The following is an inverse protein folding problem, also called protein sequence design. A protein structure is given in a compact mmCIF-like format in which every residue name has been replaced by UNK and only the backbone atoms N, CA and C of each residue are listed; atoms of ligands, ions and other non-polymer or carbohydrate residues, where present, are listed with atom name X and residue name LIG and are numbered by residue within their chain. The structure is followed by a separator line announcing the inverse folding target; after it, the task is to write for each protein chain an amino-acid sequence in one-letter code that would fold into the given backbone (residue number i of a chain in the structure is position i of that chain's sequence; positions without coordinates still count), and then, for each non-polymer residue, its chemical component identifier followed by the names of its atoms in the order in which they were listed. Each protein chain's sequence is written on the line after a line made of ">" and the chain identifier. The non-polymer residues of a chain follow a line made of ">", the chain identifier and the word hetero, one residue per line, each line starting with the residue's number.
data_IF_517606498974
#
_entry.id   IF_517606498974
#
_cell.length_a   1.000
_cell.length_b   1.000
_cell.length_c   1.000
_cell.angle_alpha   90.00
_cell.angle_beta   90.00
_cell.angle_gamma   90.00
#
_symmetry.space_group_name_H-M   'P 1'
#
loop_
_entity.id
_entity.type
_entity.pdbx_description
1 polymer ?
#
# COMPACT_ATOMS: atom_id res chain seq x y z
N UNK A 1 -34.42 -22.37 -3.08
CA UNK A 1 -33.07 -21.77 -2.93
C UNK A 1 -32.42 -21.01 -4.00
N UNK A 2 -32.26 -20.01 -4.05
CA UNK A 2 -31.64 -19.37 -5.00
C UNK A 2 -30.16 -19.36 -5.12
N UNK A 3 -29.41 -19.12 -6.31
CA UNK A 3 -28.08 -18.81 -6.17
C UNK A 3 -27.71 -17.68 -5.46
N UNK A 4 -26.80 -17.39 -4.36
CA UNK A 4 -26.38 -16.02 -4.16
C UNK A 4 -25.46 -15.42 -5.45
N UNK A 5 -26.20 -14.58 -6.16
CA UNK A 5 -25.47 -14.09 -7.45
C UNK A 5 -23.85 -13.55 -6.88
N UNK A 6 -22.92 -14.01 -6.74
CA UNK A 6 -21.56 -13.32 -6.75
C UNK A 6 -21.30 -11.96 -7.03
N UNK A 7 -21.16 -11.04 -6.57
CA UNK A 7 -20.41 -9.66 -6.75
C UNK A 7 -20.02 -9.99 -7.78
N UNK A 8 -19.89 -9.12 -8.58
CA UNK A 8 -18.76 -8.66 -10.15
C UNK A 8 -17.66 -8.21 -9.07
N UNK A 9 -16.55 -8.44 -9.71
CA UNK A 9 -15.00 -8.21 -9.22
C UNK A 9 -14.76 -6.79 -8.09
N UNK A 10 -15.40 -5.83 -9.65
CA UNK A 10 -15.30 -4.55 -9.21
C UNK A 10 -16.08 -4.43 -7.65
N UNK A 11 -17.14 -4.38 -7.67
CA UNK A 11 -17.97 -4.42 -6.65
C UNK A 11 -17.33 -5.12 -4.95
N UNK A 12 -16.83 -6.42 -5.06
CA UNK A 12 -15.92 -6.80 -4.50
C UNK A 12 -14.77 -5.94 -3.84
N UNK A 13 -13.86 -5.69 -4.72
CA UNK A 13 -13.07 -4.62 -4.45
C UNK A 13 -12.95 -3.64 -3.67
N UNK A 14 -14.62 -2.81 -4.44
CA UNK A 14 -14.51 -1.30 -3.73
C UNK A 14 -15.22 -1.83 -2.40
N UNK A 15 -16.25 -2.77 -2.29
CA UNK A 15 -16.68 -2.86 -1.12
C UNK A 15 -15.57 -3.27 0.10
N UNK A 16 -14.72 -4.40 -0.03
CA UNK A 16 -13.41 -4.61 0.54
C UNK A 16 -12.88 -3.58 0.58
N UNK A 17 -12.14 -2.21 -0.24
CA UNK A 17 -11.49 -1.40 0.24
C UNK A 17 -11.94 -0.50 1.29
N UNK A 18 -13.20 -0.05 0.71
CA UNK A 18 -14.19 0.71 1.89
C UNK A 18 -14.29 0.21 3.01
N UNK A 19 -14.54 -1.19 3.51
CA UNK A 19 -14.47 -1.47 4.26
C UNK A 19 -13.13 -1.62 5.73
N UNK A 20 -12.25 -1.22 4.95
CA UNK A 20 -10.83 -1.02 5.59
C UNK A 20 -10.81 0.49 6.49
N UNK A 21 -11.86 1.29 5.73
CA UNK A 21 -11.74 2.58 6.43
C UNK A 21 -10.15 3.55 6.21
N UNK A 22 -9.72 3.01 5.13
CA UNK A 22 -8.14 3.48 4.98
C UNK A 22 -8.35 4.48 3.34
N UNK A 23 -7.24 5.59 3.47
CA UNK A 23 -7.16 6.97 2.08
C UNK A 23 -6.96 6.00 1.12
N UNK A 24 -5.87 5.25 1.59
CA UNK A 24 -4.78 4.13 0.13
C UNK A 24 -4.66 2.80 0.27
N UNK A 25 -4.76 1.84 -0.11
CA UNK A 25 -4.38 0.34 0.48
C UNK A 25 -3.40 -0.04 -0.81
N UNK A 26 -1.92 -0.15 -0.17
CA UNK A 26 -0.87 -1.09 -0.74
C UNK A 26 -0.89 -2.51 -1.06
N UNK A 27 -0.72 -2.95 -1.89
CA UNK A 27 -0.21 -4.46 -2.17
C UNK A 27 1.08 -4.43 -1.10
N UNK A 28 0.95 -6.15 -0.92
CA UNK A 28 2.50 -6.02 -0.08
C UNK A 28 3.39 -7.69 -0.43
N UNK A 29 4.08 -7.74 -0.51
CA UNK A 29 5.11 -8.72 -0.91
C UNK A 29 6.21 -9.68 0.40
N UNK A 30 6.49 -10.21 0.11
CA UNK A 30 7.44 -11.31 1.11
C UNK A 30 8.36 -10.96 1.19
N UNK A 31 9.00 -11.01 0.05
CA UNK A 31 10.74 -10.63 -0.28
C UNK A 31 11.03 -9.18 0.47
N UNK A 32 11.86 -8.73 0.77
CA UNK A 32 12.76 -7.29 1.22
C UNK A 32 13.25 -7.39 -0.22
N UNK A 33 13.12 -6.81 -1.28
CA UNK A 33 13.42 -6.71 -2.34
C UNK A 33 13.21 -5.12 -3.06
N UNK A 34 14.11 -4.51 -3.60
CA UNK A 34 13.58 -2.80 -3.97
C UNK A 34 13.48 -2.04 -3.10
N UNK A 35 13.96 -1.91 -1.83
CA UNK A 35 13.67 -1.54 -1.17
C UNK A 35 15.22 -0.64 -0.10
N UNK A 36 15.23 0.05 0.98
CA UNK A 36 16.31 0.63 1.38
C UNK A 36 16.47 0.03 3.07
N UNK A 37 18.02 -0.61 3.50
CA UNK A 37 17.62 -1.07 4.70
C UNK A 37 17.51 -0.34 5.92
N UNK A 38 17.83 1.20 5.27
CA UNK A 38 17.09 1.95 6.66
C UNK A 38 15.05 1.45 7.14
N UNK A 39 14.87 1.25 5.82
CA UNK A 39 13.70 1.31 5.98
C UNK A 39 12.74 0.21 6.52
N UNK A 40 13.38 -0.80 6.75
CA UNK A 40 12.82 -2.41 7.05
C UNK A 40 12.58 -2.44 8.30
N UNK A 41 13.38 -1.54 9.72
CA UNK A 41 12.66 -1.86 10.79
C UNK A 41 11.10 -1.33 11.08
N UNK A 42 10.74 -0.18 9.98
CA UNK A 42 9.43 -0.04 10.11
C UNK A 42 8.42 -0.80 9.95
N UNK A 43 8.98 -1.58 8.35
CA UNK A 43 7.70 -2.58 8.25
C UNK A 43 7.68 -3.73 8.80
N UNK A 44 9.10 -4.33 9.36
CA UNK A 44 9.21 -5.49 10.54
C UNK A 44 8.01 -4.94 11.62
N UNK A 45 8.05 -3.65 12.14
CA UNK A 45 6.63 -3.44 12.74
C UNK A 45 5.73 -3.54 12.96
N UNK A 46 5.24 -3.64 11.85
CA UNK A 46 3.61 -2.88 11.70
C UNK A 46 3.50 -4.52 10.63
N UNK A 47 4.24 -5.35 10.29
CA UNK A 47 3.79 -6.89 9.72
C UNK A 47 3.30 -7.54 10.62
N UNK A 48 2.10 -8.30 9.63
CA UNK A 48 1.02 -9.06 10.59
C UNK A 48 1.44 -11.00 10.17
N UNK A 49 2.56 -11.01 9.04
CA UNK A 49 2.50 -12.41 8.46
C UNK A 49 4.02 -12.65 7.93
N UNK A 50 3.43 -13.19 6.96
CA UNK A 50 5.07 -13.09 5.80
C UNK A 50 4.89 -12.10 4.66
N UNK A 51 3.96 -11.61 4.33
CA UNK A 51 3.41 -10.60 3.86
C UNK A 51 3.89 -9.16 4.60
N UNK A 52 4.83 -9.00 4.22
CA UNK A 52 4.97 -7.34 5.17
C UNK A 52 5.78 -6.01 4.70
N UNK A 53 6.24 -6.57 3.12
CA UNK A 53 6.96 -5.18 2.68
C UNK A 53 5.81 -4.58 1.28
N UNK A 54 6.03 -3.67 1.17
CA UNK A 54 5.43 -2.84 0.29
C UNK A 54 5.85 -3.16 -1.44
N UNK A 55 4.43 -3.55 -1.87
CA UNK A 55 4.54 -3.97 -3.47
C UNK A 55 4.37 -2.28 -4.35
N UNK A 56 4.93 -1.71 -5.08
CA UNK A 56 4.62 -0.82 -5.61
C UNK A 56 3.57 -0.77 -6.89
N UNK A 57 3.62 -2.37 -7.74
CA UNK A 57 2.99 -2.93 -8.34
C UNK A 57 1.70 -2.53 -8.35
N UNK A 58 0.99 -2.35 -7.38
CA UNK A 58 -0.39 -2.27 -7.02
C UNK A 58 -1.24 -1.83 -6.15
N UNK A 59 -1.92 -0.91 -5.95
CA UNK A 59 -2.32 0.46 -4.86
C UNK A 59 -4.13 0.57 -5.24
N UNK A 60 -4.88 0.87 -4.40
CA UNK A 60 -6.24 1.54 -4.72
C UNK A 60 -6.32 2.96 -3.50
N UNK A 61 -6.60 3.70 -4.07
CA UNK A 61 -7.04 4.75 -3.11
C UNK A 61 -8.04 5.87 -3.74
N UNK A 62 -8.59 6.72 -2.77
CA UNK A 62 -9.17 7.81 -3.34
C UNK A 62 -8.43 9.14 -3.76
N UNK A 63 -8.68 9.45 -4.98
CA UNK A 63 -8.17 10.54 -5.64
C UNK A 63 -7.79 11.72 -4.44
N UNK A 64 -8.05 12.25 -3.75
CA UNK A 64 -7.97 13.10 -2.54
C UNK A 64 -6.55 12.78 -1.52
N UNK A 65 -6.77 11.56 -1.37
CA UNK A 65 -5.68 10.85 -0.23
C UNK A 65 -4.27 10.45 -1.91
N UNK A 66 -4.44 9.97 -2.64
CA UNK A 66 -3.22 9.73 -3.42
C UNK A 66 -2.99 10.48 -4.10
N UNK A 67 -3.24 11.97 -4.19
CA UNK A 67 -2.73 12.83 -5.17
C UNK A 67 -1.43 13.47 -4.12
N UNK A 68 -1.80 13.87 -3.29
CA UNK A 68 -0.76 14.44 -1.89
C UNK A 68 0.72 13.32 -1.95
N UNK A 69 0.36 11.99 -1.76
CA UNK A 69 1.43 11.09 -1.73
C UNK A 69 1.81 10.96 -2.99
N UNK A 70 1.09 10.99 -4.39
CA UNK A 70 2.00 11.04 -5.88
C UNK A 70 3.00 12.10 -5.71
N UNK A 71 2.46 13.02 -5.22
CA UNK A 71 3.16 14.80 -5.58
C UNK A 71 4.40 14.69 -4.16
N UNK A 72 4.48 13.75 -3.11
CA UNK A 72 5.54 13.17 -2.44
C UNK A 72 6.46 12.61 -3.25
N UNK A 73 6.22 11.91 -3.39
CA UNK A 73 6.71 10.30 -3.69
C UNK A 73 7.41 11.03 -5.30
N UNK A 74 6.54 11.86 -5.89
CA UNK A 74 7.86 12.53 -7.24
C UNK A 74 9.32 12.90 -6.68
N UNK A 75 9.13 13.77 -5.74
CA UNK A 75 9.98 14.92 -5.11
C UNK A 75 11.36 13.54 -4.00
N UNK A 76 10.76 12.34 -3.82
CA UNK A 76 11.76 11.55 -3.31
C UNK A 76 12.16 10.65 -4.16
N UNK A 77 11.51 10.17 -5.31
CA UNK A 77 11.64 9.89 -6.00
C UNK A 77 13.08 10.29 -7.17
N UNK A 78 12.84 11.34 -7.06
CA UNK A 78 14.06 12.52 -7.84
C UNK A 78 15.61 11.54 -7.33
N UNK A 79 15.54 11.28 -5.60
CA UNK A 79 16.77 11.23 -4.96
C UNK A 79 17.07 9.84 -4.67
N UNK A 80 15.91 9.19 -4.70
CA UNK A 80 15.93 7.34 -4.27
C UNK A 80 15.70 6.58 -4.97
N UNK A 81 15.52 7.15 -6.38
CA UNK A 81 15.67 6.45 -7.67
C UNK A 81 14.35 5.69 -7.93
N UNK A 82 14.12 4.43 -7.73
CA UNK A 82 13.19 3.70 -8.25
C UNK A 82 11.35 3.80 -7.30
N UNK A 83 10.50 3.64 -8.37
CA UNK A 83 9.24 3.55 -7.32
C UNK A 83 9.14 3.22 -6.31
N UNK A 84 9.25 1.97 -6.19
CA UNK A 84 9.12 1.04 -5.15
C UNK A 84 9.62 1.45 -3.54
N UNK A 85 11.18 2.28 -4.08
CA UNK A 85 12.12 2.68 -3.00
C UNK A 85 11.67 3.65 -2.45
N UNK A 86 11.04 4.55 -3.76
CA UNK A 86 10.42 5.87 -3.18
C UNK A 86 9.23 6.10 -2.04
N UNK A 87 8.63 5.28 -2.43
CA UNK A 87 6.90 4.97 -1.66
C UNK A 87 7.11 4.46 -0.85
N UNK A 88 8.68 3.32 -0.65
CA UNK A 88 8.96 2.84 0.67
C UNK A 88 9.02 3.78 1.45
N UNK A 89 10.30 4.69 1.28
CA UNK A 89 10.93 5.58 2.39
C UNK A 89 9.89 6.61 2.86
N UNK A 90 9.36 7.08 1.93
CA UNK A 90 7.83 8.11 2.14
C UNK A 90 7.52 7.27 3.16
N UNK A 91 6.56 6.21 2.45
CA UNK A 91 5.65 5.52 4.05
C UNK A 91 6.71 5.45 5.68
N UNK A 92 7.86 4.43 5.82
CA UNK A 92 8.18 4.57 6.68
C UNK A 92 8.76 5.73 7.74
N UNK A 93 9.09 6.95 7.10
CA UNK A 93 9.09 7.84 7.61
C UNK A 93 8.23 9.11 8.03
N UNK A 94 6.84 8.56 7.19
CA UNK A 94 5.95 9.57 7.31
C UNK A 94 4.37 9.46 7.04
N UNK A 95 4.45 7.78 6.99
CA UNK A 95 3.09 7.33 7.47
C UNK A 95 1.63 7.91 7.70
N UNK A 96 2.05 8.92 8.67
CA UNK A 96 1.00 9.11 9.71
C UNK A 96 0.34 10.68 8.86
N UNK A 97 1.09 10.99 7.64
CA UNK A 97 0.59 12.19 6.94
C UNK A 97 -0.32 11.60 5.70
N UNK A 98 -0.29 10.22 5.70
CA UNK A 98 -1.34 9.92 4.33
C UNK A 98 -1.75 8.55 5.17
N UNK A 99 -3.01 8.58 4.97
CA UNK A 99 -4.16 8.01 5.84
C UNK A 99 -4.08 6.41 4.70
N UNK A 100 -2.89 5.31 4.93
CA UNK A 100 -2.46 4.36 4.26
C UNK A 100 -2.84 3.02 5.10
N UNK A 101 -2.65 2.31 4.40
CA UNK A 101 -2.36 0.66 4.41
C UNK A 101 -2.17 -0.17 3.65
N UNK A 102 -1.68 -1.56 4.46
CA UNK A 102 -1.56 -2.62 3.46
C UNK A 102 -1.89 -3.94 3.93
N UNK A 103 -2.04 -4.14 2.54
CA UNK A 103 -2.96 -5.67 2.63
C UNK A 103 -2.45 -6.77 2.68
N UNK A 104 -2.15 -7.05 4.31
CA UNK A 104 -1.37 -7.97 4.82
C UNK A 104 -1.84 -9.40 4.46
N UNK A 105 -3.67 -9.30 4.48
CA UNK A 105 -4.35 -10.64 4.71
C UNK A 105 -4.71 -10.96 3.29
N UNK A 106 -3.81 -10.49 2.21
CA UNK A 106 -3.84 -11.06 0.58
C UNK A 106 -3.84 -12.94 0.80
N UNK A 107 -4.49 -13.08 0.70
CA UNK A 107 -5.06 -14.75 0.75
C UNK A 107 -5.94 -15.22 -0.92
#
# INVERSE_FOLDING_TARGET
>A
MEPIRQLPAEARILRTFRALRTGVLFSVEQLWSWQQDEDKPYYDGIARGPYRYLNAGGFIGYVSALLPLLRETKFVRFYKGADQVAYSHLLATRSNEFNVSFDYDSK
#
